data_IF_766741737874
#
_entry.id   IF_766741737874
#
_cell.length_a   1.000
_cell.length_b   1.000
_cell.length_c   1.000
_cell.angle_alpha   90.00
_cell.angle_beta   90.00
_cell.angle_gamma   90.00
#
_symmetry.space_group_name_H-M   'P 1'
#
loop_
_entity.id
_entity.type
_entity.pdbx_description
1 polymer ?
#
# COMPACT_ATOMS: atom_id res chain seq x y z
N UNK A 1 15.03 -0.23 -48.23
CA UNK A 1 15.89 0.80 -47.56
C UNK A 1 15.06 0.87 -46.42
N UNK A 2 15.74 0.27 -44.95
CA UNK A 2 15.53 0.55 -43.63
C UNK A 2 16.51 -0.35 -42.56
N UNK A 3 17.71 -0.19 -42.82
CA UNK A 3 18.31 -1.14 -41.99
C UNK A 3 19.38 -0.26 -40.90
N UNK A 4 18.48 0.84 -40.12
CA UNK A 4 19.70 1.45 -39.65
C UNK A 4 19.15 2.16 -37.91
N UNK A 5 18.33 0.98 -37.13
CA UNK A 5 18.03 1.42 -35.84
C UNK A 5 18.17 0.22 -34.76
N UNK A 6 18.93 -0.93 -35.38
CA UNK A 6 19.33 -1.69 -34.06
C UNK A 6 20.18 -1.79 -33.26
N UNK A 7 21.08 -0.85 -33.75
CA UNK A 7 22.87 -1.33 -32.95
C UNK A 7 23.19 -0.11 -32.22
N UNK A 8 22.44 0.80 -31.52
CA UNK A 8 22.71 2.18 -30.69
C UNK A 8 22.21 1.37 -29.31
N UNK A 9 21.31 0.39 -28.85
CA UNK A 9 20.97 -0.20 -27.50
C UNK A 9 21.66 -0.67 -26.88
N UNK A 10 22.99 -1.84 -27.35
CA UNK A 10 23.36 -2.59 -26.73
C UNK A 10 24.80 -2.49 -26.21
N UNK A 11 25.77 -0.97 -26.47
CA UNK A 11 26.52 -0.66 -25.72
C UNK A 11 26.50 -0.08 -24.34
N UNK A 12 24.97 0.85 -24.21
CA UNK A 12 25.04 1.35 -22.87
C UNK A 12 24.73 0.34 -21.66
N UNK A 13 23.88 -0.87 -22.11
CA UNK A 13 23.68 -2.00 -21.11
C UNK A 13 24.86 -2.63 -20.65
N UNK A 14 25.74 -3.02 -21.24
CA UNK A 14 26.62 -3.49 -20.86
C UNK A 14 27.75 -2.75 -20.00
N UNK A 15 27.76 -1.47 -19.54
CA UNK A 15 28.60 -0.77 -18.72
C UNK A 15 27.64 -0.80 -17.13
N UNK A 16 26.37 -0.74 -17.67
CA UNK A 16 25.24 -0.93 -16.80
C UNK A 16 24.72 -2.30 -15.79
N UNK A 17 25.33 -3.29 -16.50
CA UNK A 17 25.41 -4.70 -16.08
C UNK A 17 26.94 -4.85 -14.76
N UNK A 18 27.74 -4.44 -15.65
CA UNK A 18 29.37 -4.68 -14.67
C UNK A 18 29.08 -4.53 -12.83
N UNK A 19 28.71 -2.52 -13.45
CA UNK A 19 28.48 -1.57 -12.11
C UNK A 19 27.66 -2.35 -11.26
N UNK A 20 26.33 -2.76 -11.70
CA UNK A 20 24.84 -3.61 -10.64
C UNK A 20 25.89 -4.94 -10.37
N UNK A 21 26.63 -5.44 -10.63
CA UNK A 21 27.31 -7.00 -10.35
C UNK A 21 27.93 -6.62 -9.19
N UNK A 22 28.91 -5.06 -9.12
CA UNK A 22 29.83 -4.99 -8.09
C UNK A 22 29.33 -4.55 -7.30
N UNK A 23 27.85 -4.08 -7.37
CA UNK A 23 27.27 -3.22 -6.16
C UNK A 23 26.36 -4.73 -5.59
N UNK A 24 25.81 -5.62 -6.51
CA UNK A 24 25.16 -7.12 -6.01
C UNK A 24 26.16 -7.79 -5.55
N UNK A 25 27.18 -8.06 -6.01
CA UNK A 25 28.38 -8.92 -5.33
C UNK A 25 28.89 -8.14 -3.62
N UNK A 26 28.64 -6.95 -2.99
CA UNK A 26 29.02 -6.37 -1.99
C UNK A 26 27.82 -7.17 -0.70
N UNK A 27 26.42 -7.59 -1.30
CA UNK A 27 25.64 -8.13 -0.50
C UNK A 27 25.57 -9.71 -0.80
N UNK A 28 25.28 -10.45 -2.13
CA UNK A 28 25.31 -11.30 -2.45
C UNK A 28 26.41 -12.22 -2.90
N UNK A 29 26.63 -13.64 -2.85
CA UNK A 29 27.47 -14.54 -3.77
C UNK A 29 26.88 -14.80 -5.00
N UNK A 30 27.16 -14.12 -5.92
CA UNK A 30 26.32 -13.82 -7.40
C UNK A 30 26.89 -15.34 -8.09
N UNK A 31 26.49 -16.28 -8.38
CA UNK A 31 26.08 -17.75 -8.84
C UNK A 31 26.66 -16.98 -10.66
N UNK A 32 25.75 -18.27 -11.20
CA UNK A 32 24.94 -18.44 -12.84
C UNK A 32 24.53 -17.11 -12.93
N UNK A 33 24.23 -16.87 -14.68
CA UNK A 33 23.44 -15.91 -15.31
C UNK A 33 21.98 -16.66 -14.92
N UNK A 34 20.93 -15.57 -14.41
CA UNK A 34 19.52 -16.09 -14.78
C UNK A 34 18.98 -16.23 -16.39
N UNK A 35 17.66 -15.98 -15.78
CA UNK A 35 17.04 -15.84 -17.33
C UNK A 35 16.91 -15.20 -17.87
N UNK A 36 16.67 -13.40 -16.92
CA UNK A 36 17.14 -12.34 -17.79
C UNK A 36 18.20 -11.57 -17.92
N UNK A 37 18.90 -10.82 -18.50
CA UNK A 37 20.04 -10.12 -18.87
C UNK A 37 20.49 -9.84 -17.57
N UNK A 38 19.68 -8.92 -16.50
CA UNK A 38 20.24 -8.36 -15.36
C UNK A 38 19.59 -9.50 -13.98
N UNK A 39 20.23 -10.46 -14.25
CA UNK A 39 19.29 -11.94 -13.56
C UNK A 39 20.15 -12.71 -13.05
N UNK A 40 20.77 -12.92 -11.94
CA UNK A 40 21.82 -13.75 -11.34
C UNK A 40 20.84 -15.03 -10.07
N UNK A 41 21.84 -15.81 -10.37
CA UNK A 41 21.44 -16.94 -9.05
C UNK A 41 22.18 -16.66 -7.97
N UNK A 42 22.20 -16.56 -6.56
CA UNK A 42 22.10 -15.75 -5.50
C UNK A 42 22.28 -16.60 -4.62
N UNK A 43 23.42 -16.56 -3.76
CA UNK A 43 23.60 -17.02 -2.42
C UNK A 43 23.68 -16.60 -1.31
N UNK A 44 23.02 -16.51 -0.27
CA UNK A 44 23.36 -15.73 0.81
C UNK A 44 25.05 -15.94 1.10
N UNK A 45 24.98 -14.74 1.55
CA UNK A 45 26.77 -14.66 2.40
C UNK A 45 26.83 -15.24 3.79
N UNK A 46 27.54 -16.19 3.97
CA UNK A 46 27.68 -16.73 5.46
C UNK A 46 27.13 -15.77 6.38
N UNK A 47 26.09 -15.76 7.53
CA UNK A 47 25.88 -15.39 8.45
C UNK A 47 24.94 -13.85 8.00
N UNK A 48 24.74 -14.04 7.34
CA UNK A 48 23.62 -12.84 7.17
C UNK A 48 22.39 -12.96 6.49
N UNK A 49 21.42 -12.58 6.63
CA UNK A 49 19.79 -12.89 6.48
C UNK A 49 19.85 -12.55 5.06
N UNK A 50 19.66 -13.28 4.31
CA UNK A 50 19.27 -12.91 2.51
C UNK A 50 18.17 -12.04 2.65
N UNK A 51 16.74 -11.41 3.40
CA UNK A 51 16.28 -10.41 3.41
C UNK A 51 16.54 -9.21 4.12
N UNK A 52 17.75 -9.07 4.92
CA UNK A 52 18.48 -7.99 5.23
C UNK A 52 19.76 -7.31 4.06
N UNK A 53 19.90 -8.41 3.26
CA UNK A 53 20.60 -7.53 2.20
C UNK A 53 20.28 -7.63 1.06
N UNK A 54 18.80 -8.02 1.15
CA UNK A 54 17.99 -7.32 0.06
C UNK A 54 17.65 -6.14 0.39
N UNK A 55 17.38 -5.84 1.65
CA UNK A 55 16.98 -4.49 1.92
C UNK A 55 17.95 -3.04 1.70
N UNK A 56 19.34 -3.10 2.43
CA UNK A 56 20.57 -2.98 2.15
C UNK A 56 20.87 -2.36 0.66
N UNK A 57 20.63 -3.43 -0.15
CA UNK A 57 21.10 -3.92 -1.53
C UNK A 57 20.26 -2.36 -2.25
N UNK A 58 18.68 -2.79 -1.68
CA UNK A 58 17.78 -1.90 -2.54
C UNK A 58 17.53 -0.29 -2.19
N UNK A 59 18.02 -0.21 -1.26
CA UNK A 59 18.47 1.15 -0.65
C UNK A 59 19.77 1.53 -1.45
N UNK A 60 21.21 1.01 -1.99
CA UNK A 60 21.68 1.22 -2.89
C UNK A 60 20.87 1.90 -4.09
N UNK A 61 20.36 0.34 -4.61
CA UNK A 61 19.49 1.16 -6.04
C UNK A 61 18.60 2.01 -6.26
N UNK A 62 17.99 2.24 -5.22
CA UNK A 62 17.36 3.12 -5.23
C UNK A 62 17.81 4.60 -5.96
N UNK A 63 19.17 5.01 -5.35
CA UNK A 63 19.47 6.19 -6.06
C UNK A 63 19.75 6.01 -7.10
N UNK A 64 20.17 4.94 -7.95
CA UNK A 64 19.92 4.45 -9.49
C UNK A 64 18.82 4.50 -10.09
N UNK A 65 17.76 4.70 -9.60
CA UNK A 65 16.05 4.29 -9.47
C UNK A 65 16.11 2.92 -9.94
N UNK A 66 16.92 2.14 -9.41
CA UNK A 66 16.59 0.62 -9.35
C UNK A 66 16.11 0.00 -8.39
N UNK A 67 15.76 -1.37 -8.89
CA UNK A 67 15.39 -2.27 -8.09
C UNK A 67 15.12 -4.17 -8.02
N UNK A 68 16.18 -4.44 -6.85
CA UNK A 68 16.12 -5.53 -7.05
C UNK A 68 14.90 -6.44 -6.29
N UNK A 69 14.47 -7.65 -6.53
CA UNK A 69 13.74 -8.39 -6.64
C UNK A 69 14.26 -9.99 -6.29
N UNK A 70 14.25 -10.48 -5.72
CA UNK A 70 14.60 -11.73 -5.50
C UNK A 70 13.21 -12.63 -5.45
N UNK A 71 13.76 -13.75 -6.18
CA UNK A 71 12.50 -15.10 -6.28
C UNK A 71 12.96 -15.94 -5.62
N UNK A 72 11.91 -16.90 -5.26
CA UNK A 72 12.19 -17.98 -4.13
C UNK A 72 12.33 -19.25 -5.78
N UNK A 73 13.38 -19.13 -5.73
CA UNK A 73 13.78 -20.61 -6.24
C UNK A 73 15.05 -21.48 -5.77
N UNK A 74 15.75 -22.73 -5.88
CA UNK A 74 16.65 -23.44 -5.41
C UNK A 74 17.64 -23.43 -6.46
N UNK A 75 18.64 -22.84 -7.00
CA UNK A 75 18.92 -21.53 -6.19
C UNK A 75 18.06 -20.43 -6.14
N UNK A 76 18.11 -19.75 -5.33
CA UNK A 76 17.15 -18.03 -5.19
C UNK A 76 17.93 -17.16 -6.57
N UNK A 77 16.84 -16.67 -7.56
CA UNK A 77 17.35 -16.07 -8.38
C UNK A 77 17.15 -14.33 -8.20
N UNK A 78 17.87 -13.75 -8.19
CA UNK A 78 17.55 -12.26 -8.07
C UNK A 78 17.57 -11.25 -9.17
N UNK A 79 16.63 -10.70 -9.48
CA UNK A 79 16.47 -9.87 -10.78
C UNK A 79 16.63 -8.48 -10.46
N UNK A 80 17.25 -7.52 -11.28
CA UNK A 80 17.53 -6.44 -11.26
C UNK A 80 16.43 -5.13 -12.24
N UNK A 81 15.27 -4.63 -12.00
CA UNK A 81 14.93 -3.83 -13.05
C UNK A 81 14.63 -2.30 -12.80
N UNK A 82 14.24 -1.95 -13.71
CA UNK A 82 13.91 -0.67 -13.40
C UNK A 82 12.99 0.44 -12.02
N UNK A 83 12.85 0.74 -11.13
CA UNK A 83 12.13 1.31 -10.39
C UNK A 83 10.89 1.48 -11.15
N UNK A 84 9.99 1.14 -10.64
CA UNK A 84 8.68 1.83 -11.60
C UNK A 84 7.96 3.10 -11.76
N UNK A 85 8.09 3.60 -12.79
CA UNK A 85 7.46 5.08 -12.57
C UNK A 85 6.51 5.31 -11.60
N UNK A 86 6.65 6.75 -11.14
CA UNK A 86 5.41 6.91 -10.15
C UNK A 86 4.09 7.09 -11.23
N UNK A 87 3.39 6.40 -10.38
CA UNK A 87 1.94 6.10 -11.08
C UNK A 87 1.15 7.15 -10.53
N UNK A 88 0.71 7.90 -10.88
CA UNK A 88 -0.22 9.26 -11.18
C UNK A 88 -0.54 9.33 -9.58
N UNK A 89 -0.26 9.98 -8.96
CA UNK A 89 -0.65 10.53 -7.72
C UNK A 89 -1.83 11.12 -7.19
N UNK A 90 -2.76 10.94 -6.96
CA UNK A 90 -4.62 11.35 -6.43
C UNK A 90 -3.88 12.78 -5.79
N UNK A 91 -4.56 14.14 -6.77
CA UNK A 91 -4.37 15.33 -6.15
C UNK A 91 -4.44 15.45 -4.70
N UNK A 92 -3.94 16.22 -3.81
CA UNK A 92 -4.62 16.14 -2.14
C UNK A 92 -5.89 17.08 -2.23
N UNK A 93 -6.12 17.76 -3.26
CA UNK A 93 -7.77 18.67 -3.52
C UNK A 93 -8.78 16.96 -3.88
N UNK A 94 -8.56 16.10 -4.23
CA UNK A 94 -9.54 15.27 -4.67
C UNK A 94 -9.17 14.15 -3.38
N UNK A 95 -8.45 14.23 -2.84
CA UNK A 95 -8.05 13.62 -1.31
C UNK A 95 -9.16 13.46 -0.49
N UNK A 96 -8.95 15.32 -0.23
CA UNK A 96 -9.91 16.03 0.40
C UNK A 96 -11.30 15.84 0.52
N UNK A 97 -11.38 15.90 -1.15
CA UNK A 97 -13.03 15.20 -1.70
C UNK A 97 -13.47 14.29 -1.29
N UNK A 98 -13.03 12.96 -1.03
CA UNK A 98 -12.89 12.37 -1.07
C UNK A 98 -13.45 11.84 0.11
N UNK A 99 -12.48 12.08 1.72
CA UNK A 99 -12.67 12.01 2.53
C UNK A 99 -13.67 12.83 2.79
N UNK A 100 -13.96 14.31 2.43
CA UNK A 100 -15.30 14.59 2.36
C UNK A 100 -17.04 14.33 2.23
N UNK A 101 -16.78 13.29 0.85
CA UNK A 101 -17.41 12.71 0.78
C UNK A 101 -18.03 11.36 1.76
N UNK A 102 -16.67 10.95 1.64
CA UNK A 102 -16.77 9.81 3.18
C UNK A 102 -17.91 9.93 4.55
N UNK A 103 -17.33 11.29 4.49
CA UNK A 103 -18.21 11.92 5.84
C UNK A 103 -19.13 11.77 5.84
N UNK A 104 -19.59 12.87 4.59
CA UNK A 104 -20.99 13.54 4.25
C UNK A 104 -21.68 11.46 4.35
N UNK A 105 -21.35 10.58 3.67
CA UNK A 105 -22.49 9.34 3.47
C UNK A 105 -22.35 8.70 4.86
N UNK A 106 -21.05 8.93 5.31
CA UNK A 106 -21.51 8.14 6.75
C UNK A 106 -22.50 8.78 7.69
N UNK A 107 -22.07 10.33 7.77
CA UNK A 107 -23.12 11.31 8.15
C UNK A 107 -24.37 10.63 8.16
N UNK A 108 -24.77 10.80 6.86
CA UNK A 108 -26.05 10.49 6.51
C UNK A 108 -26.41 9.46 6.79
N UNK A 109 -26.10 8.06 6.77
CA UNK A 109 -26.38 7.13 7.06
C UNK A 109 -26.68 6.75 8.47
N UNK A 110 -25.83 7.34 9.47
CA UNK A 110 -26.05 7.12 10.40
C UNK A 110 -27.19 7.90 11.23
N UNK A 111 -27.43 9.49 10.19
CA UNK A 111 -29.30 9.49 10.51
C UNK A 111 -29.94 9.31 10.23
N UNK A 112 -30.26 8.46 8.89
CA UNK A 112 -31.18 7.70 8.80
C UNK A 112 -31.48 6.00 9.97
N UNK A 113 -30.56 5.93 10.38
CA UNK A 113 -30.50 4.81 11.05
C UNK A 113 -31.28 5.46 12.08
N UNK A 114 -30.89 6.39 12.92
CA UNK A 114 -31.19 6.78 14.26
C UNK A 114 -32.42 7.01 13.85
N UNK A 115 -33.16 7.81 13.36
CA UNK A 115 -34.29 8.56 12.62
C UNK A 115 -35.39 7.49 12.24
N UNK A 116 -34.78 5.96 11.89
CA UNK A 116 -35.49 4.38 11.87
C UNK A 116 -36.00 4.17 13.21
N UNK A 117 -34.79 4.51 14.47
CA UNK A 117 -34.76 4.00 15.62
C UNK A 117 -36.31 4.41 16.71
N UNK A 118 -36.40 5.76 16.04
CA UNK A 118 -37.32 5.95 17.30
C UNK A 118 -38.47 7.08 15.98
N UNK A 119 -39.64 5.89 15.36
CA UNK A 119 -40.47 6.40 14.81
C UNK A 119 -41.71 6.56 15.77
N UNK A 120 -41.87 8.33 16.26
CA UNK A 120 -42.55 9.07 16.35
C UNK A 120 -41.99 9.97 17.01
N UNK A 121 -40.72 10.38 17.46
CA UNK A 121 -40.62 11.66 18.27
C UNK A 121 -39.75 12.33 16.36
N UNK A 122 -40.27 13.72 16.66
CA UNK A 122 -39.39 14.43 15.97
C UNK A 122 -38.12 14.96 16.33
N UNK A 123 -37.14 14.42 16.79
CA UNK A 123 -35.96 15.14 17.47
C UNK A 123 -35.50 16.48 16.54
N UNK A 124 -35.45 16.97 16.83
CA UNK A 124 -34.57 18.57 15.95
C UNK A 124 -33.68 17.87 15.14
N UNK A 125 -33.70 18.10 13.73
CA UNK A 125 -32.54 17.47 12.84
C UNK A 125 -31.10 18.07 13.32
N UNK A 126 -30.23 19.26 14.13
CA UNK A 126 -29.83 19.20 14.48
C UNK A 126 -28.81 18.14 15.68
N UNK A 127 -30.04 17.54 16.33
CA UNK A 127 -29.52 16.62 17.24
C UNK A 127 -29.37 15.17 16.66
N UNK A 128 -29.78 14.63 15.63
CA UNK A 128 -29.88 13.61 15.27
C UNK A 128 -28.21 13.66 14.48
N UNK A 129 -27.78 15.05 13.54
CA UNK A 129 -26.35 15.23 12.87
C UNK A 129 -25.67 15.24 13.65
N UNK A 130 -25.52 15.72 15.30
CA UNK A 130 -24.80 15.75 16.14
C UNK A 130 -24.58 14.47 16.52
N UNK A 131 -25.37 13.37 16.69
CA UNK A 131 -25.79 12.15 17.27
C UNK A 131 -24.96 11.35 16.31
N UNK A 132 -25.01 11.18 15.02
CA UNK A 132 -24.50 10.73 13.72
C UNK A 132 -23.01 11.15 13.53
N UNK A 133 -22.61 12.44 14.03
CA UNK A 133 -21.16 12.58 13.79
C UNK A 133 -20.56 12.16 14.62
N UNK A 134 -20.96 12.20 15.96
CA UNK A 134 -20.38 11.45 17.28
C UNK A 134 -20.39 9.83 16.87
N UNK A 135 -21.21 9.39 16.62
CA UNK A 135 -21.48 8.20 16.98
C UNK A 135 -21.23 6.93 15.65
N UNK A 136 -21.22 7.34 14.41
CA UNK A 136 -20.92 7.06 13.41
C UNK A 136 -19.66 7.69 12.39
N UNK A 137 -19.64 8.89 12.40
CA UNK A 137 -19.12 9.24 11.17
C UNK A 137 -17.40 9.63 12.37
N UNK A 138 -17.28 9.94 13.35
CA UNK A 138 -16.33 9.89 13.78
C UNK A 138 -15.86 8.37 13.96
N UNK A 139 -16.30 8.01 14.87
CA UNK A 139 -15.34 6.46 14.79
C UNK A 139 -14.96 5.66 13.49
N UNK A 140 -15.78 5.81 12.67
CA UNK A 140 -15.57 4.85 11.01
C UNK A 140 -14.33 5.99 10.66
N UNK A 141 -14.75 7.10 10.47
CA UNK A 141 -13.18 7.84 9.82
C UNK A 141 -12.26 7.62 10.76
N UNK A 142 -12.43 8.14 11.85
CA UNK A 142 -10.77 7.84 12.93
C UNK A 142 -10.53 6.24 13.07
N UNK A 143 -11.38 5.40 12.76
CA UNK A 143 -10.78 4.03 12.85
C UNK A 143 -9.95 3.68 11.22
N UNK A 144 -10.52 4.43 10.24
CA UNK A 144 -10.15 4.23 8.53
C UNK A 144 -8.69 5.38 8.92
N UNK A 145 -8.23 6.47 9.49
CA UNK A 145 -7.49 7.07 9.62
C UNK A 145 -6.20 6.22 10.42
N UNK A 146 -6.86 5.57 11.66
CA UNK A 146 -5.87 4.99 12.28
C UNK A 146 -5.33 3.74 11.68
N UNK A 147 -5.93 2.96 10.65
CA UNK A 147 -5.87 1.75 10.13
C UNK A 147 -4.35 2.26 9.02
N UNK A 148 -4.95 3.42 8.45
CA UNK A 148 -3.84 4.24 7.58
C UNK A 148 -2.36 4.03 8.28
N UNK A 149 -2.16 5.03 9.17
CA UNK A 149 -1.67 5.45 10.02
C UNK A 149 -0.70 3.77 10.32
N UNK A 150 -1.38 2.96 10.68
CA UNK A 150 -0.67 1.86 11.63
C UNK A 150 -0.01 1.08 10.08
N UNK A 151 -0.35 1.15 9.02
CA UNK A 151 0.12 0.58 7.32
C UNK A 151 0.98 1.46 7.17
N UNK A 152 1.22 2.77 7.56
CA UNK A 152 2.39 3.21 6.84
C UNK A 152 3.46 2.76 7.98
N UNK A 153 3.48 3.19 9.33
CA UNK A 153 4.32 2.74 10.28
C UNK A 153 4.96 1.36 10.18
N UNK A 154 4.04 0.25 9.78
CA UNK A 154 4.79 -1.26 10.02
C UNK A 154 5.52 -1.23 8.34
N UNK A 155 5.12 -0.18 7.35
CA UNK A 155 5.92 -0.25 6.21
C UNK A 155 7.30 0.27 6.19
N UNK A 156 7.13 2.02 7.02
CA UNK A 156 8.51 2.35 7.29
C UNK A 156 9.61 1.59 8.11
N UNK A 157 8.86 0.72 8.70
CA UNK A 157 9.94 -0.33 9.34
C UNK A 157 10.68 -1.59 8.39
N UNK A 158 9.99 -1.51 7.49
CA UNK A 158 10.82 -2.34 6.30
C UNK A 158 10.77 -1.52 5.03
N UNK A 159 10.74 -0.58 5.40
CA UNK A 159 11.74 0.56 4.22
C UNK A 159 11.54 0.61 3.10
N UNK A 160 9.18 0.40 3.11
CA UNK A 160 8.58 0.74 2.11
C UNK A 160 8.45 2.06 2.00
N UNK A 161 7.88 2.41 1.15
CA UNK A 161 7.46 3.83 0.64
C UNK A 161 6.01 3.19 0.18
N UNK A 162 5.04 3.25 1.25
CA UNK A 162 3.35 3.14 1.13
C UNK A 162 2.78 4.94 0.99
N UNK A 163 1.42 4.77 0.12
CA UNK A 163 0.62 5.48 0.07
C UNK A 163 -0.51 5.44 1.63
N UNK A 164 -0.93 6.97 2.09
CA UNK A 164 -1.91 6.61 2.96
C UNK A 164 -3.47 5.82 2.20
N UNK A 165 -4.13 5.40 3.11
CA UNK A 165 -5.27 4.66 2.65
C UNK A 165 -6.23 5.49 2.79
N UNK A 166 -7.44 5.26 1.73
CA UNK A 166 -8.27 6.54 1.59
C UNK A 166 -9.49 5.60 1.47
N UNK A 167 -10.91 6.24 2.95
CA UNK A 167 -12.12 5.88 2.87
C UNK A 167 -12.80 5.84 1.35
N UNK A 168 -13.42 4.96 0.73
CA UNK A 168 -14.56 4.64 -0.28
C UNK A 168 -15.62 4.58 0.01
N UNK A 169 -16.73 5.97 -0.23
CA UNK A 169 -17.96 5.59 0.28
C UNK A 169 -18.73 5.27 -1.03
N UNK A 170 -19.18 4.44 -0.69
CA UNK A 170 -20.39 3.64 -2.04
C UNK A 170 -21.92 4.19 -1.35
N UNK A 171 -22.92 4.78 -1.78
CA UNK A 171 -24.13 4.79 -1.41
C UNK A 171 -24.66 3.46 -2.00
N UNK A 172 -25.32 3.09 -1.07
CA UNK A 172 -26.19 1.89 -1.43
C UNK A 172 -27.33 2.34 -0.95
N UNK A 173 -28.05 2.55 -1.71
CA UNK A 173 -29.49 2.79 -1.82
C UNK A 173 -30.28 2.14 -2.06
N UNK A 174 -31.08 1.18 -1.09
CA UNK A 174 -31.84 -0.13 -0.65
C UNK A 174 -32.85 0.49 -0.29
N UNK A 175 -33.83 -0.18 0.00
CA UNK A 175 -35.21 -0.23 0.75
C UNK A 175 -35.09 -1.12 2.14
N UNK A 176 -34.54 -2.35 1.57
CA UNK A 176 -34.00 -3.06 2.86
C UNK A 176 -33.12 -2.88 3.69
N UNK A 177 -31.84 -2.14 3.00
CA UNK A 177 -31.07 -1.35 3.40
C UNK A 177 -30.14 -0.02 3.47
N UNK A 178 -31.17 0.25 4.27
CA UNK A 178 -30.78 2.44 3.96
C UNK A 178 -29.66 2.77 4.71
N UNK A 179 -28.61 1.50 4.57
CA UNK A 179 -27.12 1.84 5.32
C UNK A 179 -26.26 2.40 4.10
N UNK A 180 -25.84 3.55 3.84
CA UNK A 180 -24.25 3.63 2.65
C UNK A 180 -23.37 3.33 3.46
N UNK A 181 -23.01 1.93 3.29
CA UNK A 181 -21.77 1.63 4.11
C UNK A 181 -20.49 2.29 3.22
N UNK A 182 -19.57 3.09 3.95
CA UNK A 182 -18.07 3.14 4.12
C UNK A 182 -17.83 1.92 3.78
N UNK A 183 -17.64 1.28 2.94
CA UNK A 183 -17.35 -0.24 2.65
C UNK A 183 -15.91 -0.41 2.59
N UNK A 184 -14.95 0.52 1.81
CA UNK A 184 -13.62 0.01 1.50
C UNK A 184 -12.62 1.03 1.70
N UNK A 185 -11.46 0.73 2.29
CA UNK A 185 -10.58 1.72 2.70
C UNK A 185 -9.43 0.86 0.87
N UNK A 186 -9.62 1.95 0.29
CA UNK A 186 -8.62 1.93 -1.03
C UNK A 186 -6.84 2.18 -1.08
N UNK A 187 -6.05 2.12 -1.76
CA UNK A 187 -4.64 2.50 -1.68
C UNK A 187 -5.26 4.00 -2.58
N UNK A 188 -4.22 4.83 -2.19
CA UNK A 188 -4.34 6.23 -2.89
C UNK A 188 -3.52 6.14 -4.39
N UNK A 189 -2.31 4.77 -3.74
CA UNK A 189 -1.43 5.21 -5.43
C UNK A 189 -1.17 3.46 -4.64
N UNK A 190 -0.64 2.96 -5.98
CA UNK A 190 0.09 1.54 -5.93
C UNK A 190 1.39 1.84 -4.86
N UNK A 191 1.57 0.55 -3.83
CA UNK A 191 3.54 1.07 -3.77
C UNK A 191 4.28 0.83 -4.51
N UNK A 192 5.20 1.72 -4.28
CA UNK A 192 6.24 2.55 -4.82
C UNK A 192 7.60 1.41 -5.02
N UNK A 193 7.18 0.41 -3.80
CA UNK A 193 8.61 -0.32 -3.91
C UNK A 193 8.32 -2.10 -4.09
N UNK A 194 8.38 -2.73 -4.67
CA UNK A 194 7.83 -3.49 -4.58
C UNK A 194 8.55 -4.34 -2.83
N UNK A 195 7.44 -5.47 -2.29
CA UNK A 195 7.86 -5.25 -0.97
C UNK A 195 8.81 -6.29 -1.10
N UNK A 196 10.07 -6.10 0.07
CA UNK A 196 11.33 -6.94 0.09
C UNK A 196 10.78 -8.78 -0.01
N UNK A 197 9.65 -9.07 1.21
CA UNK A 197 9.60 -10.68 1.26
C UNK A 197 8.70 -10.27 1.84
N UNK A 198 7.83 -11.95 1.63
CA UNK A 198 6.77 -12.29 2.58
C UNK A 198 6.48 -11.76 3.63
N UNK A 199 7.02 -12.00 4.61
CA UNK A 199 7.34 -11.40 6.14
C UNK A 199 6.78 -9.92 6.31
N UNK A 200 7.27 -9.06 5.42
CA UNK A 200 6.52 -7.96 5.28
C UNK A 200 5.57 -7.80 4.73
N UNK A 201 5.45 -7.98 3.29
CA UNK A 201 3.54 -8.10 2.81
C UNK A 201 2.60 -8.58 4.01
N UNK A 202 3.43 -9.78 4.74
CA UNK A 202 1.93 -10.16 5.54
C UNK A 202 1.62 -9.29 6.60
N UNK A 203 2.80 -8.60 7.27
CA UNK A 203 2.95 -7.72 8.60
C UNK A 203 2.03 -5.97 7.73
N UNK A 204 2.61 -5.93 6.73
CA UNK A 204 2.29 -4.57 5.86
C UNK A 204 0.72 -4.45 5.99
N UNK A 205 -0.03 -5.45 4.98
CA UNK A 205 -1.50 -5.81 4.75
C UNK A 205 -2.51 -6.56 6.06
N UNK A 206 -1.85 -6.83 7.23
CA UNK A 206 -1.92 -7.11 8.53
C UNK A 206 -2.45 -5.91 9.28
N UNK A 207 -1.76 -4.87 9.24
CA UNK A 207 -1.72 -3.92 9.74
C UNK A 207 -2.87 -3.14 9.96
N UNK A 208 -3.46 -2.89 8.94
CA UNK A 208 -4.85 -2.18 8.50
C UNK A 208 -6.09 -3.01 9.36
N UNK A 209 -6.62 -4.53 8.76
CA UNK A 209 -7.43 -5.18 9.02
C UNK A 209 -7.48 -5.58 11.01
N UNK A 210 -5.96 -5.52 11.37
CA UNK A 210 -5.66 -5.55 12.50
C UNK A 210 -6.15 -4.34 13.39
N UNK A 211 -5.83 -2.88 13.21
CA UNK A 211 -6.14 -2.10 13.90
C UNK A 211 -8.01 -1.67 13.82
N UNK A 212 -8.57 -1.74 12.46
CA UNK A 212 -9.87 -2.13 11.92
C UNK A 212 -11.14 -2.48 13.18
N UNK A 213 -10.26 -4.32 13.21
CA UNK A 213 -11.09 -4.93 13.99
C UNK A 213 -10.76 -4.94 15.51
N UNK A 214 -9.85 -4.17 15.79
CA UNK A 214 -9.67 -3.76 17.39
C UNK A 214 -10.34 -2.27 17.71
N UNK A 215 -10.26 -1.65 16.33
CA UNK A 215 -11.47 -0.67 16.84
C UNK A 215 -12.61 -0.91 16.77
N UNK A 216 -13.14 -2.23 15.81
CA UNK A 216 -14.49 -1.96 15.67
C UNK A 216 -14.88 -3.23 17.25
N UNK A 217 -14.11 -3.94 17.42
CA UNK A 217 -14.33 -4.43 18.94
C UNK A 217 -14.40 -3.45 20.28
N UNK A 218 -13.79 -2.43 20.30
CA UNK A 218 -13.67 -1.48 21.28
C UNK A 218 -15.45 -0.48 21.33
N UNK A 219 -15.77 -0.29 20.20
CA UNK A 219 -16.71 0.57 19.82
C UNK A 219 -17.88 -0.65 20.33
N UNK A 220 -17.93 -1.67 19.98
CA UNK A 220 -19.21 -3.04 20.75
C UNK A 220 -18.91 -3.02 22.07
N UNK A 221 -18.21 -2.88 22.70
CA UNK A 221 -18.21 -2.79 24.28
C UNK A 221 -18.58 -1.37 24.96
N UNK A 222 -18.63 -0.12 24.20
CA UNK A 222 -19.08 1.03 24.86
C UNK A 222 -20.29 1.21 24.28
#
# INVERSE_FOLDING_TARGET
MSETTEHHLDTETWGDRELLEVICSRYFLLGGQGVSELSWEVNGREGRNPSECLIALNRHLKQLSMIAVLDEGDPPIMSVGPLPSQTVVMPSWQQSLVWLLAASFTTLSGSLWISSMEPGQQPFVSSILETAIVFFTLPVLGSALLASYARIFVSKAFEVENSHLIPLAFPVFSPEWPFSLVSTIGQNRPDLHPIPNRKALGMIELAAPVVLFTCGTALTII
#
